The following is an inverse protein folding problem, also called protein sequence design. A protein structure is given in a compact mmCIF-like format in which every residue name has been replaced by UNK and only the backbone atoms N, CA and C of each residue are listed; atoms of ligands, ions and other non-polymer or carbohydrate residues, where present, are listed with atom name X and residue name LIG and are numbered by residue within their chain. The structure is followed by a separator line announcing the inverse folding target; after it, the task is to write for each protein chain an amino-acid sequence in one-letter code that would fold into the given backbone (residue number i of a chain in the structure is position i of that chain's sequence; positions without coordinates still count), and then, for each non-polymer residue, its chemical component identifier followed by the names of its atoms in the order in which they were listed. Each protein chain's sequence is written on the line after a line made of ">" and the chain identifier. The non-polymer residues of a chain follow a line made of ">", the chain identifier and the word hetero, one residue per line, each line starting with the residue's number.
data_IF_226860307970
#
_entry.id   IF_226860307970
#
_cell.length_a   1.000
_cell.length_b   1.000
_cell.length_c   1.000
_cell.angle_alpha   90.00
_cell.angle_beta   90.00
_cell.angle_gamma   90.00
#
_symmetry.space_group_name_H-M   'P 1'
#
loop_
_entity.id
_entity.type
_entity.pdbx_description
1 polymer ?
#
# COMPACT_ATOMS: atom_id res chain seq x y z
N UNK A 1 -14.15 13.31 -1.87
CA UNK A 1 -15.37 13.31 -2.33
C UNK A 1 -15.32 13.30 -3.40
N UNK A 2 -14.98 12.49 -4.81
CA UNK A 2 -15.00 12.91 -6.03
C UNK A 2 -16.64 13.11 -6.33
N UNK A 3 -17.23 14.16 -7.18
CA UNK A 3 -18.44 14.38 -7.69
C UNK A 3 -19.03 13.03 -8.57
N UNK A 4 -20.13 12.40 -8.26
CA UNK A 4 -20.30 10.98 -8.98
C UNK A 4 -21.11 11.68 -10.35
N UNK A 5 -21.91 12.68 -9.86
CA UNK A 5 -21.80 13.52 -11.60
C UNK A 5 -20.82 13.84 -12.81
N UNK A 6 -19.51 13.90 -11.82
CA UNK A 6 -18.26 14.21 -13.03
C UNK A 6 -18.00 13.12 -13.63
N UNK A 7 -17.78 11.60 -13.01
CA UNK A 7 -17.52 10.50 -13.77
C UNK A 7 -18.54 10.12 -14.84
N UNK A 8 -19.88 9.99 -14.65
CA UNK A 8 -21.24 10.42 -15.18
C UNK A 8 -21.09 10.89 -16.59
N UNK A 9 -21.06 12.08 -16.70
CA UNK A 9 -20.40 12.98 -17.41
C UNK A 9 -19.54 12.77 -18.11
N UNK A 10 -18.13 12.01 -17.85
CA UNK A 10 -16.64 11.68 -18.33
C UNK A 10 -17.05 10.58 -19.39
N UNK A 11 -17.65 9.37 -18.48
CA UNK A 11 -18.42 7.97 -19.33
C UNK A 11 -18.99 8.25 -20.43
N UNK A 12 -20.33 9.52 -20.38
CA UNK A 12 -21.25 9.58 -21.41
C UNK A 12 -20.67 10.81 -22.76
N UNK A 13 -19.26 11.06 -22.97
CA UNK A 13 -18.67 12.15 -23.45
C UNK A 13 -17.39 11.17 -24.28
N UNK A 14 -17.32 10.19 -23.75
CA UNK A 14 -16.13 9.17 -24.39
C UNK A 14 -17.58 7.85 -25.25
N UNK A 15 -17.88 7.75 -24.87
CA UNK A 15 -19.53 6.89 -25.78
C UNK A 15 -19.75 7.46 -26.92
N UNK A 16 -20.08 9.18 -26.77
CA UNK A 16 -20.53 9.55 -28.27
C UNK A 16 -19.18 9.93 -29.25
N UNK A 17 -17.91 9.98 -28.52
CA UNK A 17 -16.76 9.88 -29.80
C UNK A 17 -16.55 8.32 -30.72
N UNK A 18 -17.19 7.32 -30.12
CA UNK A 18 -16.89 6.12 -30.90
C UNK A 18 -17.43 5.98 -32.25
N UNK A 19 -18.42 6.62 -32.22
CA UNK A 19 -19.70 6.22 -33.19
C UNK A 19 -19.51 6.62 -34.67
N UNK A 20 -18.39 7.60 -34.70
CA UNK A 20 -17.23 7.57 -36.00
C UNK A 20 -16.79 6.98 -36.87
N UNK A 21 -17.30 6.24 -37.63
CA UNK A 21 -16.60 5.03 -38.18
C UNK A 21 -15.16 5.51 -38.53
N UNK A 22 -14.76 5.13 -38.60
CA UNK A 22 -13.57 4.73 -40.21
C UNK A 22 -13.62 3.58 -40.72
N UNK A 23 -13.83 3.60 -41.90
CA UNK A 23 -13.86 2.24 -42.89
C UNK A 23 -12.14 2.20 -43.18
N UNK A 24 -12.06 0.92 -42.60
CA UNK A 24 -10.58 0.64 -42.99
C UNK A 24 -11.30 -0.99 -44.20
N UNK A 25 -10.65 -1.20 -44.76
CA UNK A 25 -10.89 -2.48 -45.69
C UNK A 25 -9.20 -3.47 -44.85
N UNK A 26 -9.97 -4.53 -44.53
CA UNK A 26 -9.22 -5.76 -44.89
C UNK A 26 -7.71 -5.92 -44.29
N UNK A 27 -7.27 -6.86 -43.31
CA UNK A 27 -6.81 -7.93 -43.07
C UNK A 27 -7.16 -9.07 -42.04
N UNK A 28 -6.62 -10.15 -41.94
CA UNK A 28 -7.18 -11.41 -41.50
C UNK A 28 -7.29 -11.71 -40.79
N UNK A 29 -8.00 -12.67 -40.02
CA UNK A 29 -8.00 -13.37 -38.64
C UNK A 29 -6.59 -14.43 -37.87
N UNK A 30 -6.62 -14.56 -37.48
CA UNK A 30 -6.87 -15.91 -36.57
C UNK A 30 -7.40 -16.03 -35.43
N UNK A 31 -8.13 -17.07 -35.18
CA UNK A 31 -8.69 -17.81 -34.76
C UNK A 31 -8.39 -18.50 -32.26
N UNK A 32 -9.46 -18.20 -31.80
CA UNK A 32 -9.30 -18.93 -31.07
C UNK A 32 -8.81 -19.42 -29.56
N UNK A 33 -8.99 -19.08 -28.49
CA UNK A 33 -8.85 -19.92 -27.36
C UNK A 33 -10.43 -19.25 -26.17
N UNK A 34 -11.32 -19.90 -26.25
CA UNK A 34 -11.91 -19.55 -25.30
C UNK A 34 -11.65 -20.38 -23.58
N UNK A 35 -12.35 -20.02 -22.80
CA UNK A 35 -12.45 -20.46 -21.33
C UNK A 35 -12.46 -19.35 -20.52
N UNK A 36 -13.66 -19.33 -20.04
CA UNK A 36 -14.40 -20.43 -19.26
C UNK A 36 -14.72 -20.46 -17.69
N UNK A 37 -15.24 -19.40 -16.71
CA UNK A 37 -15.97 -19.91 -15.25
C UNK A 37 -16.29 -18.65 -14.71
N UNK A 38 -17.38 -17.33 -14.76
CA UNK A 38 -18.33 -18.19 -13.44
C UNK A 38 -18.08 -18.27 -12.20
N UNK A 39 -18.54 -17.12 -11.36
CA UNK A 39 -19.10 -16.90 -10.67
C UNK A 39 -18.63 -17.92 -8.94
N UNK A 40 -18.28 -17.17 -8.17
CA UNK A 40 -19.27 -17.15 -6.88
C UNK A 40 -19.04 -15.85 -5.65
N UNK A 41 -20.38 -15.22 -5.68
CA UNK A 41 -20.71 -14.72 -4.53
C UNK A 41 -20.35 -15.24 -2.98
N UNK A 42 -19.92 -14.65 -2.35
CA UNK A 42 -20.20 -15.44 -0.71
C UNK A 42 -20.15 -14.09 -0.01
N UNK A 43 -21.10 -13.02 0.61
CA UNK A 43 -22.03 -13.30 1.72
C UNK A 43 -21.23 -12.52 2.94
N UNK A 44 -21.44 -11.12 3.16
CA UNK A 44 -21.10 -11.00 4.29
C UNK A 44 -21.67 -11.22 5.60
N UNK A 45 -21.12 -11.72 6.82
CA UNK A 45 -21.86 -12.29 8.32
C UNK A 45 -21.61 -10.64 9.11
N UNK A 46 -22.42 -10.19 9.45
CA UNK A 46 -22.24 -9.50 10.60
C UNK A 46 -21.84 -9.95 12.03
N UNK A 47 -20.79 -9.73 12.64
CA UNK A 47 -21.10 -10.04 14.24
C UNK A 47 -20.59 -9.35 15.42
N UNK A 48 -21.99 -8.88 15.65
CA UNK A 48 -22.25 -8.10 16.98
C UNK A 48 -20.62 -8.19 17.62
N UNK A 49 -21.38 -6.99 18.32
CA UNK A 49 -20.44 -6.44 20.00
C UNK A 49 -20.84 -7.04 20.96
N UNK A 50 -20.46 -7.22 22.02
CA UNK A 50 -20.44 -7.09 23.37
C UNK A 50 -19.80 -5.71 24.05
N UNK A 51 -20.97 -5.19 24.86
CA UNK A 51 -20.97 -4.00 25.63
C UNK A 51 -20.23 -4.40 27.13
N UNK A 52 -19.33 -3.30 27.43
CA UNK A 52 -18.90 -3.64 28.71
C UNK A 52 -19.68 -3.91 30.29
N UNK A 53 -18.78 -4.41 31.31
CA UNK A 53 -19.97 -4.83 32.46
C UNK A 53 -19.36 -3.69 32.84
N UNK A 54 -19.28 -2.29 33.71
CA UNK A 54 -19.04 -1.99 34.94
C UNK A 54 -19.29 -2.44 35.74
N UNK A 55 -18.23 -2.38 37.33
CA UNK A 55 -18.46 -3.19 38.84
C UNK A 55 -16.67 -2.60 39.08
N UNK A 56 -16.51 -1.78 39.54
CA UNK A 56 -16.93 -0.99 41.24
C UNK A 56 -15.82 -0.97 41.60
N UNK A 57 -15.16 0.15 42.42
CA UNK A 57 -14.26 0.45 43.30
C UNK A 57 -15.05 0.52 44.62
N UNK A 58 -14.26 -0.54 45.67
CA UNK A 58 -14.45 -0.45 47.14
C UNK A 58 -12.89 -0.44 47.54
N UNK A 59 -12.13 0.24 47.85
CA UNK A 59 -11.94 1.02 49.47
C UNK A 59 -11.81 -0.05 50.43
N UNK A 60 -10.43 0.26 51.14
CA UNK A 60 -10.85 0.47 52.15
C UNK A 60 -10.08 -0.86 52.74
N UNK A 61 -8.84 -1.24 54.15
CA UNK A 61 -8.82 -1.15 54.87
C UNK A 61 -6.91 -1.96 55.33
N UNK A 62 -6.36 -1.02 56.27
CA UNK A 62 -5.19 -1.21 56.54
C UNK A 62 -5.71 -1.93 57.68
N UNK A 63 -4.50 -3.08 58.32
CA UNK A 63 -4.34 -2.72 59.37
C UNK A 63 -2.66 -2.98 60.23
N UNK A 64 -2.38 -2.13 60.94
CA UNK A 64 -0.80 -1.95 61.47
C UNK A 64 -0.88 -2.63 62.76
N UNK A 65 0.34 -3.92 62.59
CA UNK A 65 0.98 -4.17 63.93
C UNK A 65 2.37 -4.59 63.72
N UNK A 66 3.38 -4.08 63.62
CA UNK A 66 4.24 -4.53 65.41
C UNK A 66 4.45 -5.64 65.83
N UNK A 67 5.94 -5.89 65.49
CA UNK A 67 6.79 -6.27 66.52
C UNK A 67 7.16 -7.70 66.80
N UNK A 68 8.29 -7.95 66.97
CA UNK A 68 9.54 -9.00 67.20
C UNK A 68 9.42 -10.39 66.90
N UNK A 69 11.01 -10.59 66.96
CA UNK A 69 11.26 -11.85 67.29
C UNK A 69 12.27 -13.01 66.46
N UNK A 70 13.46 -12.74 66.16
CA UNK A 70 14.43 -13.71 65.91
C UNK A 70 13.71 -14.96 66.20
N UNK A 71 13.97 -15.94 65.23
CA UNK A 71 14.04 -16.96 65.47
C UNK A 71 15.07 -17.71 63.97
N UNK A 72 16.47 -18.29 64.62
CA UNK A 72 17.44 -18.56 63.73
C UNK A 72 17.22 -20.03 63.65
N UNK A 73 16.72 -19.95 61.54
CA UNK A 73 16.37 -21.59 61.27
C UNK A 73 17.67 -22.23 61.05
N UNK A 74 18.37 -22.69 61.63
CA UNK A 74 19.16 -24.02 60.92
C UNK A 74 18.28 -24.56 59.84
N UNK A 75 19.62 -23.75 58.61
CA UNK A 75 19.18 -24.60 57.41
C UNK A 75 20.01 -25.75 57.30
N UNK A 76 19.23 -27.34 57.79
CA UNK A 76 19.58 -28.48 56.84
C UNK A 76 19.79 -28.68 55.95
N UNK A 77 21.00 -28.34 54.95
CA UNK A 77 21.11 -28.54 54.00
C UNK A 77 20.99 -30.21 53.51
N UNK A 78 19.55 -30.57 53.40
CA UNK A 78 19.32 -31.65 52.47
C UNK A 78 19.67 -31.71 51.10
N UNK A 79 20.62 -32.09 50.57
CA UNK A 79 20.88 -32.02 49.27
C UNK A 79 20.25 -33.17 48.63
N UNK A 80 19.19 -33.33 48.93
CA UNK A 80 18.13 -34.21 47.56
C UNK A 80 18.14 -33.33 46.36
N UNK A 81 18.61 -33.09 46.20
CA UNK A 81 19.00 -32.65 44.72
C UNK A 81 18.31 -33.40 43.64
N UNK A 82 16.97 -33.43 43.45
CA UNK A 82 15.87 -34.01 42.50
C UNK A 82 15.75 -33.23 41.33
N UNK A 83 16.76 -33.99 40.07
CA UNK A 83 16.82 -33.46 38.65
C UNK A 83 15.58 -32.70 38.75
N UNK A 84 15.22 -30.95 37.86
CA UNK A 84 13.90 -30.50 37.95
C UNK A 84 13.56 -30.90 36.65
N UNK A 85 12.78 -31.13 36.27
CA UNK A 85 11.87 -31.69 34.74
C UNK A 85 12.08 -30.47 34.64
N UNK A 86 12.77 -30.06 33.00
CA UNK A 86 13.07 -29.01 32.05
C UNK A 86 11.81 -28.66 31.18
N UNK A 87 11.24 -29.79 30.93
CA UNK A 87 10.33 -29.67 29.83
C UNK A 87 8.99 -29.04 30.37
N UNK A 88 8.60 -27.93 29.48
CA UNK A 88 7.81 -27.16 29.43
C UNK A 88 6.77 -26.97 28.52
N UNK A 89 5.93 -26.53 28.60
CA UNK A 89 4.58 -25.78 27.50
C UNK A 89 4.04 -24.42 27.23
N UNK A 90 4.91 -23.53 26.83
CA UNK A 90 4.97 -22.28 26.31
C UNK A 90 4.07 -22.36 25.11
N UNK A 91 3.20 -21.48 25.20
CA UNK A 91 2.19 -20.81 24.39
C UNK A 91 1.86 -22.06 23.05
N UNK A 92 1.36 -23.84 24.29
CA UNK A 92 1.29 -24.74 23.56
C UNK A 92 2.05 -25.57 22.17
N UNK A 93 3.52 -24.36 22.89
CA UNK A 93 4.68 -25.33 21.70
C UNK A 93 5.58 -26.40 23.11
N UNK A 94 5.69 -27.50 23.26
CA UNK A 94 6.79 -28.06 24.10
C UNK A 94 8.27 -27.53 23.68
N UNK A 95 8.44 -27.27 25.19
CA UNK A 95 9.84 -26.58 25.44
C UNK A 95 10.71 -27.57 25.44
N UNK A 96 11.97 -27.68 25.57
CA UNK A 96 13.13 -28.64 26.38
C UNK A 96 14.82 -27.84 26.02
N UNK A 97 15.04 -26.58 26.90
CA UNK A 97 15.62 -25.29 26.89
C UNK A 97 16.75 -26.16 27.74
N UNK A 98 17.78 -26.41 27.32
CA UNK A 98 19.49 -27.15 28.08
C UNK A 98 19.01 -26.36 29.39
N UNK A 99 19.11 -24.71 29.19
CA UNK A 99 19.75 -24.38 30.29
C UNK A 99 21.17 -24.17 31.11
N UNK A 100 22.06 -25.02 30.52
CA UNK A 100 23.76 -24.89 30.84
C UNK A 100 24.25 -24.28 31.53
N UNK A 101 23.91 -22.71 31.06
CA UNK A 101 24.77 -21.53 31.80
C UNK A 101 24.40 -21.07 33.23
N UNK A 102 23.09 -21.82 33.48
CA UNK A 102 22.47 -21.54 34.83
C UNK A 102 23.04 -22.50 36.01
N UNK A 103 23.57 -23.48 35.48
CA UNK A 103 24.18 -24.38 36.78
C UNK A 103 25.30 -23.83 37.43
N UNK A 104 26.08 -22.64 37.58
CA UNK A 104 26.81 -22.30 38.04
C UNK A 104 25.96 -21.28 39.57
N UNK A 105 24.67 -21.12 39.55
CA UNK A 105 23.83 -20.71 40.11
C UNK A 105 22.94 -21.86 41.34
N UNK A 106 22.84 -21.13 42.43
CA UNK A 106 22.22 -21.77 43.35
C UNK A 106 20.76 -22.27 42.83
N UNK A 107 20.29 -23.78 43.50
CA UNK A 107 18.93 -24.49 42.70
C UNK A 107 17.92 -22.85 42.87
N UNK A 108 17.78 -21.93 44.06
CA UNK A 108 16.71 -20.62 43.99
C UNK A 108 17.21 -19.82 42.85
N UNK A 109 18.23 -19.52 43.20
CA UNK A 109 18.69 -18.74 41.91
C UNK A 109 18.42 -18.87 40.35
N UNK A 110 18.74 -20.34 40.37
CA UNK A 110 18.43 -20.84 38.82
C UNK A 110 17.13 -21.31 38.21
N UNK A 111 16.10 -21.65 38.90
CA UNK A 111 14.76 -21.64 39.07
C UNK A 111 14.08 -20.32 38.53
N UNK A 112 14.70 -18.88 39.75
CA UNK A 112 14.06 -17.69 39.69
C UNK A 112 14.28 -17.18 38.12
N UNK A 113 15.69 -17.26 37.54
CA UNK A 113 16.60 -17.19 35.94
C UNK A 113 15.56 -18.06 35.13
N UNK A 114 15.08 -19.17 35.25
CA UNK A 114 14.40 -20.21 34.46
C UNK A 114 13.11 -19.52 33.97
N UNK A 115 12.46 -19.10 35.20
CA UNK A 115 11.14 -18.46 35.11
C UNK A 115 11.42 -16.70 34.28
N UNK A 116 12.51 -16.11 34.72
CA UNK A 116 12.68 -14.77 33.88
C UNK A 116 12.95 -15.49 32.41
N UNK A 117 13.61 -16.41 31.92
CA UNK A 117 13.52 -17.00 30.50
C UNK A 117 12.64 -17.21 29.81
N UNK A 118 11.41 -18.02 30.79
CA UNK A 118 9.99 -18.34 30.15
C UNK A 118 8.89 -17.05 29.69
N UNK A 119 9.68 -15.89 30.85
CA UNK A 119 8.42 -14.80 30.78
C UNK A 119 9.20 -14.04 28.90
N UNK A 120 10.57 -14.19 28.86
CA UNK A 120 11.15 -13.13 28.06
C UNK A 120 10.60 -14.35 26.55
N UNK A 121 10.84 -15.31 26.60
CA UNK A 121 10.10 -16.04 25.64
C UNK A 121 8.54 -15.64 25.08
N UNK A 122 7.91 -15.82 26.05
CA UNK A 122 6.74 -15.71 26.35
C UNK A 122 6.44 -14.18 25.61
N UNK A 123 6.74 -13.32 26.32
CA UNK A 123 6.90 -11.65 25.97
C UNK A 123 7.34 -11.43 24.06
N UNK A 124 8.61 -11.95 23.76
CA UNK A 124 9.19 -12.09 22.52
C UNK A 124 8.06 -12.31 21.52
N UNK A 125 7.61 -13.35 21.73
CA UNK A 125 6.54 -14.27 20.86
C UNK A 125 4.73 -13.09 20.96
N UNK A 126 4.64 -12.81 21.73
CA UNK A 126 3.67 -11.81 22.02
C UNK A 126 3.76 -9.95 20.97
N UNK A 127 5.46 -9.96 21.60
CA UNK A 127 5.42 -9.04 20.48
C UNK A 127 5.65 -9.53 18.89
N UNK A 128 5.72 -10.75 18.81
CA UNK A 128 5.75 -10.92 16.97
C UNK A 128 4.59 -11.22 16.68
N UNK A 129 3.69 -11.24 17.82
CA UNK A 129 2.07 -11.48 17.22
C UNK A 129 1.53 -10.46 16.93
N UNK A 130 2.34 -9.36 17.66
CA UNK A 130 1.63 -7.81 17.85
C UNK A 130 2.15 -7.30 16.57
N UNK A 131 2.78 -7.35 15.99
CA UNK A 131 3.89 -6.67 15.27
C UNK A 131 2.94 -6.22 14.04
N UNK A 132 2.61 -4.78 14.00
CA UNK A 132 2.09 -3.69 12.80
C UNK A 132 2.90 -3.36 12.12
N UNK A 133 2.60 -3.10 10.59
CA UNK A 133 3.30 -2.45 9.63
C UNK A 133 4.28 -1.22 10.11
N UNK A 134 3.76 -0.34 10.75
CA UNK A 134 4.34 0.31 11.53
C UNK A 134 4.99 0.22 12.12
N UNK A 135 6.74 0.99 12.21
CA UNK A 135 7.85 0.86 12.99
C UNK A 135 8.03 -1.24 12.66
N UNK A 136 7.80 -1.93 11.81
CA UNK A 136 8.33 -3.16 11.83
C UNK A 136 9.93 -3.07 11.57
N UNK A 137 10.08 -2.36 10.43
CA UNK A 137 11.78 -2.50 10.56
C UNK A 137 12.56 -1.72 11.33
N UNK A 138 12.22 -1.15 12.68
CA UNK A 138 12.65 -0.80 13.65
C UNK A 138 12.90 -1.66 14.88
N UNK A 139 11.74 -2.35 15.03
CA UNK A 139 11.35 -3.96 15.74
C UNK A 139 11.87 -4.87 15.60
N UNK A 140 12.16 -5.49 14.51
CA UNK A 140 12.74 -6.33 14.15
C UNK A 140 13.89 -7.07 14.46
N UNK A 141 15.05 -6.08 14.06
CA UNK A 141 15.96 -6.32 14.55
C UNK A 141 16.36 -7.00 16.09
N UNK A 142 15.47 -6.09 16.85
CA UNK A 142 15.52 -6.46 18.02
C UNK A 142 15.29 -7.65 18.53
N UNK A 143 13.86 -7.86 17.97
CA UNK A 143 13.27 -9.08 17.86
C UNK A 143 14.07 -10.64 17.86
N UNK A 144 14.83 -10.47 16.54
CA UNK A 144 15.68 -11.32 15.85
C UNK A 144 17.04 -11.52 17.12
N UNK A 145 17.09 -10.83 17.46
CA UNK A 145 18.57 -10.66 18.85
C UNK A 145 18.15 -11.21 19.86
N UNK A 146 16.36 -11.10 20.10
CA UNK A 146 16.25 -11.56 21.38
C UNK A 146 16.01 -13.29 21.16
N UNK A 147 15.51 -13.85 20.20
CA UNK A 147 15.26 -14.67 19.45
C UNK A 147 16.43 -15.80 19.75
N UNK A 148 17.62 -15.08 18.84
CA UNK A 148 18.92 -15.64 18.95
C UNK A 148 19.52 -15.90 20.32
N UNK A 149 19.43 -14.87 21.27
CA UNK A 149 20.07 -14.85 22.38
C UNK A 149 19.23 -16.62 23.38
N UNK A 150 17.72 -16.35 23.55
CA UNK A 150 16.98 -17.70 23.65
C UNK A 150 17.16 -19.06 23.20
N UNK A 151 17.53 -18.90 21.90
CA UNK A 151 18.02 -20.27 21.24
C UNK A 151 19.38 -20.84 21.43
N UNK A 152 20.45 -19.45 21.81
CA UNK A 152 21.23 -19.69 21.90
C UNK A 152 22.25 -20.00 23.31
N UNK A 153 21.56 -19.21 23.98
CA UNK A 153 22.10 -19.38 25.53
C UNK A 153 21.26 -20.22 26.15
N UNK A 154 20.20 -20.64 25.79
CA UNK A 154 18.67 -21.25 26.98
C UNK A 154 18.84 -22.35 26.14
N UNK A 155 18.51 -22.78 24.83
CA UNK A 155 18.10 -23.77 23.72
C UNK A 155 16.82 -24.13 23.59
N UNK A 156 16.25 -22.25 23.67
CA UNK A 156 14.63 -22.52 23.13
C UNK A 156 14.92 -23.09 22.19
N UNK A 157 13.26 -23.31 21.69
CA UNK A 157 13.17 -23.79 20.61
C UNK A 157 11.45 -22.64 20.03
N UNK A 158 13.17 -21.65 19.33
CA UNK A 158 12.27 -21.02 18.39
C UNK A 158 12.20 -20.81 17.05
N UNK A 159 12.32 -21.96 16.24
CA UNK A 159 12.08 -22.05 15.14
C UNK A 159 10.75 -21.68 14.15
N UNK A 160 9.70 -21.95 14.71
CA UNK A 160 7.96 -21.27 14.68
C UNK A 160 8.44 -19.66 14.59
N UNK A 161 8.71 -19.29 15.75
CA UNK A 161 9.07 -17.92 15.87
C UNK A 161 10.01 -17.18 14.72
N UNK A 162 10.96 -17.46 14.54
CA UNK A 162 12.09 -17.43 13.13
C UNK A 162 11.02 -17.67 12.00
N UNK A 163 10.52 -18.40 11.47
CA UNK A 163 9.23 -18.63 10.67
C UNK A 163 8.52 -17.66 10.04
N UNK A 164 7.82 -17.31 11.00
CA UNK A 164 7.01 -16.12 11.41
C UNK A 164 7.22 -15.17 11.34
N UNK A 165 8.88 -14.44 11.63
CA UNK A 165 9.16 -13.23 11.69
C UNK A 165 9.48 -13.20 10.20
N UNK A 166 10.16 -14.26 9.50
CA UNK A 166 10.38 -14.20 7.91
C UNK A 166 9.34 -14.18 6.99
N UNK A 167 8.03 -14.62 7.36
CA UNK A 167 7.11 -14.64 6.57
C UNK A 167 6.32 -12.90 7.24
N UNK A 168 6.64 -12.42 7.57
CA UNK A 168 6.12 -11.19 8.23
C UNK A 168 7.33 -9.74 7.21
N UNK A 169 8.56 -10.69 7.30
CA UNK A 169 9.35 -9.81 6.72
C UNK A 169 9.29 -9.25 5.21
N UNK A 170 9.13 -10.76 4.79
CA UNK A 170 8.43 -10.66 3.02
C UNK A 170 7.31 -10.23 2.81
N UNK A 171 6.22 -10.35 4.12
CA UNK A 171 5.26 -9.64 3.09
C UNK A 171 5.13 -7.86 3.58
N UNK A 172 5.97 -7.57 4.32
CA UNK A 172 6.40 -6.03 4.44
C UNK A 172 6.85 -5.32 3.70
N UNK A 173 8.14 -6.20 2.65
CA UNK A 173 8.83 -5.85 1.82
C UNK A 173 8.06 -5.75 0.70
N UNK A 174 6.89 -6.92 0.66
CA UNK A 174 6.38 -6.88 -1.10
C UNK A 174 5.30 -5.81 -0.71
N UNK A 175 4.53 -5.15 0.80
CA UNK A 175 3.58 -4.04 0.68
C UNK A 175 4.66 -2.54 0.21
N UNK A 176 6.19 -3.16 0.66
CA UNK A 176 6.87 -1.30 0.64
C UNK A 176 7.23 -0.67 -1.03
N UNK A 177 7.60 -2.47 -1.58
CA UNK A 177 7.12 -2.47 -3.31
C UNK A 177 6.03 -1.70 -3.56
N UNK A 178 5.06 -2.21 -3.28
CA UNK A 178 3.25 -2.10 -3.90
C UNK A 178 3.35 -0.51 -3.43
N UNK A 179 3.49 0.05 -2.56
CA UNK A 179 3.66 1.32 -2.22
C UNK A 179 3.89 2.24 -3.20
N UNK A 180 5.46 1.93 -3.17
CA UNK A 180 6.27 2.43 -4.06
C UNK A 180 5.71 2.84 -5.69
N UNK A 181 5.32 1.58 -6.22
CA UNK A 181 4.73 0.95 -7.30
C UNK A 181 3.01 2.54 -7.25
N UNK A 182 2.60 1.71 -6.34
CA UNK A 182 1.40 3.08 -6.34
C UNK A 182 2.23 4.26 -6.28
N UNK A 183 2.94 4.82 -5.79
CA UNK A 183 3.42 6.37 -5.88
C UNK A 183 3.99 6.52 -7.21
N UNK A 184 4.61 5.43 -7.75
CA UNK A 184 5.59 6.04 -9.50
C UNK A 184 3.59 6.14 -10.32
N UNK A 185 2.74 5.20 -10.35
CA UNK A 185 2.36 5.21 -11.53
C UNK A 185 1.33 6.38 -11.04
N UNK A 186 1.21 6.79 -9.97
CA UNK A 186 0.49 8.36 -9.30
C UNK A 186 0.63 9.50 -10.03
N UNK A 187 2.39 8.93 -9.87
CA UNK A 187 3.21 10.83 -10.59
C UNK A 187 3.19 10.86 -12.00
N UNK A 188 2.91 8.95 -12.70
CA UNK A 188 2.98 8.97 -14.36
C UNK A 188 1.40 9.77 -14.36
N UNK A 189 0.10 9.13 -13.63
CA UNK A 189 -0.72 9.96 -13.90
C UNK A 189 -0.82 11.48 -13.83
N UNK A 190 -0.33 12.13 -13.07
CA UNK A 190 -0.32 13.46 -12.98
C UNK A 190 0.65 13.96 -14.12
N UNK A 191 1.78 13.57 -14.57
CA UNK A 191 2.63 13.85 -15.71
C UNK A 191 1.40 13.78 -17.06
N UNK A 192 0.76 12.79 -17.53
CA UNK A 192 0.39 12.33 -18.45
C UNK A 192 -0.83 13.34 -18.17
N UNK A 193 -1.36 13.98 -16.91
CA UNK A 193 -2.39 15.00 -17.23
C UNK A 193 -2.10 16.57 -17.37
N UNK A 194 -0.41 16.48 -17.05
CA UNK A 194 0.23 17.63 -17.98
C UNK A 194 0.30 18.23 -19.16
N UNK A 195 0.93 16.70 -19.70
CA UNK A 195 1.00 16.75 -21.32
C UNK A 195 -0.40 16.94 -22.13
N UNK A 196 -1.48 16.30 -21.64
CA UNK A 196 -2.71 16.42 -21.88
C UNK A 196 -3.36 17.97 -21.91
N UNK A 197 -3.37 18.12 -21.18
CA UNK A 197 -3.00 20.24 -20.96
C UNK A 197 -2.82 21.05 -21.72
N UNK A 198 -1.24 20.54 -21.82
CA UNK A 198 -0.37 21.31 -22.67
C UNK A 198 -0.70 21.33 -23.96
N UNK A 199 -0.91 20.14 -24.33
CA UNK A 199 -1.27 19.77 -25.90
C UNK A 199 -3.10 20.20 -25.80
N UNK A 200 -4.07 20.33 -25.44
CA UNK A 200 -5.00 20.73 -25.12
C UNK A 200 -5.01 22.31 -25.79
N UNK A 201 -3.93 23.16 -24.75
CA UNK A 201 -3.54 24.33 -25.46
C UNK A 201 -2.89 24.82 -26.46
N UNK A 202 -2.36 23.78 -27.34
CA UNK A 202 -1.65 23.66 -28.44
C UNK A 202 -2.32 23.78 -29.60
N UNK A 203 -3.67 23.08 -29.13
CA UNK A 203 -4.65 22.52 -30.13
C UNK A 203 -5.49 23.54 -30.09
N UNK A 204 -6.01 24.36 -29.00
CA UNK A 204 -6.38 25.51 -29.24
C UNK A 204 -5.53 27.07 -29.65
N UNK A 205 -4.27 27.00 -29.88
CA UNK A 205 -4.19 27.98 -30.32
C UNK A 205 -3.72 27.50 -31.96
N UNK A 206 -3.28 26.62 -31.80
CA UNK A 206 -3.54 26.01 -33.46
C UNK A 206 -5.00 26.23 -34.50
N UNK A 207 -5.99 26.21 -33.66
CA UNK A 207 -7.58 25.96 -34.26
C UNK A 207 -7.76 27.99 -34.58
N UNK A 208 -7.19 28.56 -33.41
CA UNK A 208 -7.52 29.93 -33.34
C UNK A 208 -6.43 30.58 -34.44
N UNK A 209 -5.30 30.58 -35.08
CA UNK A 209 -4.24 30.65 -36.04
C UNK A 209 -5.15 30.24 -37.06
N UNK A 210 -5.79 28.83 -37.52
CA UNK A 210 -6.37 28.68 -38.79
C UNK A 210 -7.66 29.07 -39.29
N UNK A 211 -8.28 30.21 -37.71
CA UNK A 211 -9.47 30.67 -38.19
C UNK A 211 -8.94 32.11 -38.88
N UNK A 212 -7.74 32.60 -37.96
CA UNK A 212 -7.31 33.82 -38.67
C UNK A 212 -6.90 33.40 -39.73
N UNK A 213 -6.37 32.81 -40.11
CA UNK A 213 -5.82 32.67 -41.69
C UNK A 213 -6.55 32.35 -42.95
N UNK A 214 -7.83 31.82 -42.04
CA UNK A 214 -8.98 31.67 -43.16
C UNK A 214 -9.42 32.39 -43.46
N UNK A 215 -10.01 33.48 -42.66
CA UNK A 215 -10.39 34.71 -42.82
C UNK A 215 -9.64 35.60 -43.37
N UNK A 216 -8.51 35.72 -43.23
CA UNK A 216 -7.46 36.22 -44.28
C UNK A 216 -7.60 35.88 -45.89
N UNK A 217 -7.92 34.51 -46.46
CA UNK A 217 -7.72 33.83 -47.33
C UNK A 217 -8.99 34.19 -48.14
N UNK A 218 -10.13 35.09 -47.22
CA UNK A 218 -11.65 35.00 -47.65
C UNK A 218 -11.65 36.40 -47.95
N UNK A 219 -10.91 37.56 -47.09
CA UNK A 219 -10.43 38.78 -47.81
C UNK A 219 -9.82 38.41 -49.12
N UNK A 220 -8.89 38.17 -49.13
CA UNK A 220 -8.34 37.93 -50.52
C UNK A 220 -8.81 37.32 -52.08
N UNK A 221 -9.62 36.72 -51.13
CA UNK A 221 -10.72 35.84 -52.79
C UNK A 221 -12.06 37.18 -52.91
N UNK A 222 -12.59 37.33 -51.91
CA UNK A 222 -13.30 38.75 -52.12
C UNK A 222 -12.30 39.48 -52.45
N UNK A 223 -11.53 40.30 -52.49
CA UNK A 223 -10.87 41.30 -53.39
C UNK A 223 -10.28 41.21 -54.66
N UNK A 224 -9.81 39.75 -55.02
CA UNK A 224 -10.00 38.91 -56.51
C UNK A 224 -11.24 39.06 -57.07
N UNK A 225 -12.42 38.26 -56.61
CA UNK A 225 -13.07 38.44 -57.78
C UNK A 225 -13.88 40.62 -57.59
N UNK A 226 -13.30 40.94 -57.16
CA UNK A 226 -13.67 42.44 -57.25
C UNK A 226 -13.03 42.83 -58.32
N UNK A 227 -11.63 42.43 -58.54
CA UNK A 227 -11.03 42.82 -59.49
C UNK A 227 -11.10 41.90 -60.77
N UNK A 228 -11.88 40.67 -60.59
CA UNK A 228 -11.74 40.19 -61.85
C UNK A 228 -13.82 40.93 -62.72
N UNK A 229 -14.20 41.23 -61.56
CA UNK A 229 -15.48 42.04 -62.40
C UNK A 229 -15.12 43.43 -63.05
N UNK A 230 -14.11 44.07 -62.46
CA UNK A 230 -13.06 45.43 -62.90
C UNK A 230 -12.45 45.04 -64.54
N UNK A 231 -11.89 43.81 -64.62
CA UNK A 231 -11.09 43.48 -65.61
C UNK A 231 -12.19 43.71 -67.37
N UNK A 232 -13.13 43.29 -67.49
CA UNK A 232 -14.00 43.49 -68.92
C UNK A 232 -14.12 45.11 -69.32
N UNK A 233 -14.24 45.64 -67.81
CA UNK A 233 -14.37 47.18 -68.33
C UNK A 233 -13.01 47.84 -68.74
N UNK A 234 -12.04 47.40 -68.05
CA UNK A 234 -10.50 48.08 -68.53
C UNK A 234 -10.13 47.19 -69.67
N UNK A 235 -10.66 46.51 -70.19
CA UNK A 235 -10.51 45.55 -71.81
C UNK A 235 -11.32 46.48 -72.66
N UNK A 236 -12.70 46.67 -72.47
CA UNK A 236 -13.17 47.53 -73.26
C UNK A 236 -12.56 48.92 -73.45
N UNK A 237 -11.90 49.43 -72.22
CA UNK A 237 -11.84 50.66 -72.48
C UNK A 237 -10.41 51.12 -73.28
N UNK A 238 -9.75 49.54 -73.30
CA UNK A 238 -8.27 49.65 -73.60
C UNK A 238 -8.45 49.18 -75.52
N UNK A 239 -9.51 48.44 -75.82
CA UNK A 239 -9.62 48.14 -77.13
C UNK A 239 -10.74 49.58 -77.63
N UNK A 240 -11.13 50.49 -77.05
CA UNK A 240 -11.67 51.78 -77.69
C UNK A 240 -10.14 52.75 -77.48
N UNK A 241 -9.67 52.94 -77.09
CA UNK A 241 -8.27 53.31 -77.14
C UNK A 241 -7.48 53.35 -78.77
N UNK A 242 -7.24 51.80 -78.68
CA UNK A 242 -6.74 50.76 -79.78
C UNK A 242 -7.13 51.51 -81.25
N UNK A 243 -8.85 51.55 -80.94
CA UNK A 243 -9.65 51.68 -81.88
C UNK A 243 -9.62 53.46 -82.26
N UNK A 244 -9.39 54.43 -81.62
CA UNK A 244 -9.16 55.64 -82.18
C UNK A 244 -8.46 55.91 -83.17
N UNK A 245 -8.72 56.97 -84.11
CA UNK A 245 -8.42 57.35 -85.11
C UNK A 245 -6.98 58.36 -84.56
N UNK A 246 -5.94 58.12 -85.26
CA UNK A 246 -4.58 59.04 -84.59
C UNK A 246 -4.42 60.23 -85.12
#
# INVERSE_FOLDING_TARGET
>A
MVDQKWLQAKVKQTAEVVEGKPVLQGSQEPQALKDGGSVDEVETQEATEPKPTSGRCASVQAPKNKTEEDKTFKTAMDNSAQPVDHSRELLGIPQNPHFEPLNVFTEKARRNLMAGWDKTFVEVAEQIQSLTADGFFDSVGGLRKSLAELESLMGYDVSRLWKRLDELENIMEKNKECLQGVSDLKNRVDDEEEEIKRLEAEISALRAKQVEEQACIDELMKKAKEKEEDLPIILESFQAMVLAPL
#
